data_IF_951556223049
#
_entry.id   IF_951556223049
#
_cell.length_a   1.000
_cell.length_b   1.000
_cell.length_c   1.000
_cell.angle_alpha   90.00
_cell.angle_beta   90.00
_cell.angle_gamma   90.00
#
_symmetry.space_group_name_H-M   'P 1'
#
loop_
_entity.id
_entity.type
_entity.pdbx_description
1 polymer ?
#
# COMPACT_ATOMS: atom_id res chain seq x y z
N UNK A 1 59.65 -12.06 -36.99
CA UNK A 1 60.15 -11.80 -37.79
C UNK A 1 58.52 -11.28 -39.01
N UNK A 2 58.67 -10.42 -39.49
CA UNK A 2 58.05 -9.61 -40.29
C UNK A 2 56.79 -10.14 -41.43
N UNK A 3 55.88 -9.75 -41.82
CA UNK A 3 54.45 -10.18 -42.21
C UNK A 3 54.30 -9.74 -43.78
N UNK A 4 52.96 -10.71 -44.09
CA UNK A 4 52.51 -10.62 -45.23
C UNK A 4 51.28 -9.55 -45.75
N UNK A 5 51.32 -8.77 -46.37
CA UNK A 5 50.10 -6.94 -46.78
C UNK A 5 49.18 -7.70 -48.13
N UNK A 6 48.49 -7.06 -47.77
CA UNK A 6 47.76 -6.57 -48.94
C UNK A 6 46.13 -5.73 -49.09
N UNK A 7 45.83 -4.58 -48.35
CA UNK A 7 45.03 -3.35 -49.53
C UNK A 7 43.98 -3.71 -50.06
N UNK A 8 43.09 -2.99 -50.01
CA UNK A 8 41.97 -1.86 -50.41
C UNK A 8 40.71 -1.75 -49.54
N UNK A 9 40.85 -0.40 -48.66
CA UNK A 9 40.71 0.70 -48.77
C UNK A 9 38.99 1.36 -49.56
N UNK A 10 38.61 1.81 -48.93
CA UNK A 10 37.59 2.75 -49.70
C UNK A 10 36.88 3.77 -48.18
N UNK A 11 37.52 5.16 -48.00
CA UNK A 11 36.80 6.20 -47.63
C UNK A 11 35.26 6.10 -46.87
N UNK A 12 35.03 6.91 -45.79
CA UNK A 12 35.11 8.02 -44.99
C UNK A 12 34.53 9.25 -45.29
N UNK A 13 33.42 9.33 -44.57
CA UNK A 13 33.12 10.89 -44.07
C UNK A 13 31.94 10.63 -42.45
N UNK A 14 33.05 10.94 -41.29
CA UNK A 14 33.48 12.18 -41.14
C UNK A 14 32.81 13.17 -40.79
N UNK A 15 31.63 13.35 -39.70
CA UNK A 15 31.31 14.97 -39.09
C UNK A 15 31.89 14.49 -37.09
N UNK A 16 33.31 15.63 -37.45
CA UNK A 16 33.40 15.63 -35.74
C UNK A 16 32.69 16.63 -35.54
N UNK A 17 32.76 16.84 -34.02
CA UNK A 17 32.68 17.77 -33.29
C UNK A 17 33.32 17.51 -32.13
N UNK A 18 34.29 17.58 -31.69
CA UNK A 18 35.24 17.98 -30.63
C UNK A 18 35.39 19.28 -30.03
N UNK A 19 35.30 20.33 -29.40
CA UNK A 19 36.00 20.22 -28.39
C UNK A 19 35.88 20.21 -26.83
N UNK A 20 35.94 20.35 -25.62
CA UNK A 20 36.66 20.95 -24.72
C UNK A 20 35.39 22.34 -24.30
N UNK A 21 35.48 22.47 -22.89
CA UNK A 21 35.92 23.59 -22.07
C UNK A 21 35.14 23.02 -20.33
N UNK A 22 35.85 22.97 -19.48
CA UNK A 22 35.50 22.61 -18.21
C UNK A 22 35.36 23.94 -17.82
N UNK A 23 34.15 23.77 -17.36
CA UNK A 23 33.92 25.10 -15.60
C UNK A 23 33.07 24.07 -14.62
N UNK A 24 34.10 23.97 -13.83
CA UNK A 24 33.58 23.88 -12.32
C UNK A 24 32.63 24.45 -11.56
N UNK A 25 31.78 24.61 -11.51
CA UNK A 25 30.35 24.98 -10.93
C UNK A 25 30.31 24.16 -9.26
N UNK A 26 30.83 24.73 -8.40
CA UNK A 26 30.63 24.34 -7.27
C UNK A 26 29.19 24.44 -6.86
N UNK A 27 28.10 23.49 -6.70
CA UNK A 27 26.84 24.34 -6.53
C UNK A 27 26.91 23.54 -4.91
N UNK A 28 26.38 24.31 -4.19
CA UNK A 28 26.38 24.21 -2.56
C UNK A 28 24.96 22.93 -2.73
N UNK A 29 25.39 22.08 -1.36
CA UNK A 29 24.16 21.02 -1.25
C UNK A 29 23.60 21.82 -0.58
N UNK A 30 22.25 22.47 -0.82
CA UNK A 30 21.71 22.79 -0.25
C UNK A 30 20.86 21.36 0.92
N UNK A 31 20.56 21.78 2.14
CA UNK A 31 19.92 20.91 2.80
C UNK A 31 18.58 20.98 2.08
N UNK A 32 18.32 19.56 1.85
CA UNK A 32 16.65 19.76 1.18
C UNK A 32 16.07 19.24 2.67
N UNK A 33 15.10 20.47 3.07
CA UNK A 33 13.81 20.32 3.96
C UNK A 33 13.27 18.90 3.83
N UNK A 34 13.05 18.16 4.75
CA UNK A 34 12.08 16.73 4.57
C UNK A 34 11.29 17.45 4.05
N UNK A 35 10.69 17.79 2.94
CA UNK A 35 8.94 17.67 2.43
C UNK A 35 8.63 16.54 2.18
N UNK A 36 7.79 16.52 3.08
CA UNK A 36 6.35 15.70 2.68
C UNK A 36 6.14 15.05 1.22
N UNK A 37 6.43 14.44 1.18
CA UNK A 37 5.88 13.57 -0.28
C UNK A 37 5.00 14.18 -0.76
N UNK A 38 4.60 15.19 -1.79
CA UNK A 38 2.94 15.19 -2.06
C UNK A 38 2.44 14.14 -2.59
N UNK A 39 0.91 14.11 -1.85
CA UNK A 39 0.43 12.92 -2.38
C UNK A 39 0.19 12.85 -3.88
N UNK A 40 0.89 11.41 -4.33
CA UNK A 40 0.92 11.40 -5.88
C UNK A 40 -0.64 11.32 -6.90
N UNK A 41 -0.95 12.25 -6.92
CA UNK A 41 -2.32 11.99 -7.84
C UNK A 41 -2.44 10.74 -8.63
N UNK A 42 -3.74 10.06 -8.40
CA UNK A 42 -4.16 8.83 -8.63
C UNK A 42 -3.90 8.77 -10.25
N UNK A 43 -2.63 7.86 -10.40
CA UNK A 43 -2.08 7.51 -12.27
C UNK A 43 -3.58 7.58 -13.08
N UNK A 44 -4.54 6.75 -12.71
CA UNK A 44 -5.63 6.11 -13.31
C UNK A 44 -7.00 6.67 -12.71
N UNK A 45 -7.82 6.36 -13.02
CA UNK A 45 -9.23 6.75 -12.82
C UNK A 45 -9.39 5.28 -11.93
N UNK A 46 -9.23 4.36 -11.27
CA UNK A 46 -9.31 3.28 -11.36
C UNK A 46 -8.54 3.11 -9.81
N UNK A 47 -7.63 4.35 -9.56
CA UNK A 47 -6.64 4.33 -8.35
C UNK A 47 -7.01 5.24 -7.61
N UNK A 48 -6.71 5.13 -6.04
CA UNK A 48 -7.43 5.36 -5.20
C UNK A 48 -6.44 6.43 -4.89
N UNK A 49 -6.55 7.91 -4.22
CA UNK A 49 -5.71 8.70 -3.47
C UNK A 49 -6.44 9.48 -2.56
N UNK A 50 -6.86 9.11 -1.47
CA UNK A 50 -7.72 10.20 -0.84
C UNK A 50 -7.14 10.12 0.83
N UNK A 51 -8.31 10.78 1.29
CA UNK A 51 -7.62 10.89 3.46
C UNK A 51 -9.42 10.77 3.75
N UNK A 52 -9.64 9.93 4.75
CA UNK A 52 -11.17 9.55 5.50
C UNK A 52 -11.02 9.74 6.45
N UNK A 53 -12.29 9.79 7.65
CA UNK A 53 -12.60 10.22 8.97
C UNK A 53 -11.92 9.02 9.93
N UNK A 54 -12.55 8.16 9.15
CA UNK A 54 -12.72 6.62 10.51
C UNK A 54 -11.63 5.68 9.52
N UNK A 55 -11.12 4.75 10.12
CA UNK A 55 -10.38 3.13 9.30
C UNK A 55 -11.77 2.65 8.76
N UNK A 56 -13.01 2.31 9.58
CA UNK A 56 -14.47 1.66 8.55
C UNK A 56 -14.68 2.25 7.22
N UNK A 57 -14.73 3.78 7.50
CA UNK A 57 -14.48 4.03 5.87
C UNK A 57 -13.49 3.45 4.97
N UNK A 58 -11.91 3.68 5.76
CA UNK A 58 -11.03 3.49 4.66
C UNK A 58 -10.94 1.88 4.46
N UNK A 59 -11.56 0.93 5.12
CA UNK A 59 -12.10 -0.17 4.77
C UNK A 59 -12.55 -0.96 4.25
N UNK A 60 -14.05 0.28 3.83
CA UNK A 60 -14.53 0.38 2.79
C UNK A 60 -13.90 0.95 1.54
N UNK A 61 -13.46 1.57 1.51
CA UNK A 61 -12.64 2.30 0.76
C UNK A 61 -11.16 1.38 -0.60
N UNK A 62 -11.00 0.66 0.30
CA UNK A 62 -9.91 -0.60 0.03
C UNK A 62 -10.85 -1.54 -0.20
N UNK A 63 -11.86 -2.46 0.08
CA UNK A 63 -12.58 -3.19 0.06
C UNK A 63 -12.45 -4.35 0.41
N UNK A 64 -13.46 -5.84 0.19
CA UNK A 64 -13.35 -6.72 0.71
C UNK A 64 -12.27 -7.66 0.86
N UNK A 65 -11.58 -7.44 0.39
CA UNK A 65 -9.94 -8.08 -0.05
C UNK A 65 -8.99 -7.91 1.22
N UNK A 66 -9.59 -6.58 1.97
CA UNK A 66 -8.47 -6.63 3.38
C UNK A 66 -9.21 -6.45 4.75
N UNK A 67 -8.41 -6.79 5.49
CA UNK A 67 -8.77 -6.21 6.72
C UNK A 67 -7.98 -5.35 7.07
N UNK A 68 -8.63 -4.21 7.62
CA UNK A 68 -7.58 -3.14 8.16
C UNK A 68 -8.08 -3.32 10.07
N UNK A 69 -6.85 -3.31 10.50
CA UNK A 69 -6.76 -3.25 11.82
C UNK A 69 -6.58 -1.92 12.95
N UNK A 70 -7.44 -1.58 13.89
CA UNK A 70 -7.38 -0.45 14.49
C UNK A 70 -7.11 -0.27 15.38
N UNK A 71 -6.01 0.42 16.47
CA UNK A 71 -5.61 -0.37 18.27
C UNK A 71 -6.37 0.34 18.44
N UNK A 72 -7.14 -0.38 19.60
CA UNK A 72 -7.94 0.04 21.11
C UNK A 72 -7.14 0.45 22.16
N UNK A 73 -5.77 0.24 22.52
CA UNK A 73 -4.82 1.26 23.06
C UNK A 73 -3.89 2.05 22.36
N UNK A 74 -4.02 3.17 22.75
CA UNK A 74 -3.30 3.92 21.63
C UNK A 74 -1.81 4.60 22.74
N UNK A 75 -1.56 3.78 23.82
CA UNK A 75 -0.91 4.10 24.72
C UNK A 75 -1.29 6.03 25.05
N UNK A 76 -2.34 6.24 25.31
CA UNK A 76 -3.11 7.62 25.55
C UNK A 76 -2.66 8.34 24.79
N UNK A 77 -1.92 8.24 23.16
CA UNK A 77 -2.13 9.08 21.94
C UNK A 77 -3.92 9.20 20.91
N UNK A 78 -4.02 10.68 20.87
CA UNK A 78 -4.61 10.87 19.85
C UNK A 78 -4.35 10.80 18.54
N UNK A 79 -5.14 9.99 17.94
CA UNK A 79 -4.74 10.03 16.65
C UNK A 79 -4.86 11.73 15.59
N UNK A 80 -3.42 11.91 14.93
CA UNK A 80 -3.93 13.34 14.62
C UNK A 80 -3.73 13.54 13.32
N UNK A 81 -3.99 12.56 12.61
CA UNK A 81 -4.45 12.68 10.62
C UNK A 81 -5.67 12.21 10.74
N UNK A 82 -6.08 12.08 9.56
CA UNK A 82 -7.14 11.21 9.31
C UNK A 82 -6.95 9.88 8.42
N UNK A 83 -7.35 9.14 8.32
CA UNK A 83 -6.61 7.92 7.43
C UNK A 83 -6.68 7.56 6.13
N UNK A 84 -4.94 8.17 5.79
CA UNK A 84 -4.41 7.90 4.03
C UNK A 84 -5.21 6.85 3.48
N UNK A 85 -5.83 6.80 2.08
CA UNK A 85 -6.17 5.51 1.57
C UNK A 85 -5.92 5.58 0.09
N UNK A 86 -4.60 4.47 -0.43
CA UNK A 86 -4.23 4.82 -1.84
C UNK A 86 -4.18 3.47 -1.77
N UNK A 87 -4.39 3.17 -3.41
CA UNK A 87 -4.39 1.83 -4.37
C UNK A 87 -3.76 2.10 -5.77
N UNK A 88 -2.87 1.35 -6.44
CA UNK A 88 -2.17 1.73 -7.16
C UNK A 88 -2.28 0.24 -8.30
N UNK A 89 -2.78 0.31 -9.40
CA UNK A 89 -2.41 -0.35 -10.65
C UNK A 89 -2.90 -2.07 -9.72
N UNK A 90 -4.40 -1.83 -9.21
CA UNK A 90 -4.36 -3.56 -8.35
C UNK A 90 -5.08 -4.55 -10.12
N UNK A 91 -4.43 -5.43 -10.19
CA UNK A 91 -5.10 -6.52 -10.49
C UNK A 91 -5.63 -7.61 -9.65
N UNK A 92 -6.72 -7.92 -10.18
CA UNK A 92 -7.83 -9.06 -9.61
C UNK A 92 -7.66 -10.19 -10.85
N UNK A 93 -7.20 -11.29 -9.98
CA UNK A 93 -7.20 -12.75 -10.66
C UNK A 93 -8.41 -13.98 -10.07
N UNK A 94 -9.60 -13.95 -10.83
CA UNK A 94 -10.25 -15.38 -9.96
C UNK A 94 -10.71 -14.92 -8.72
N UNK A 95 -11.20 -13.09 -8.76
CA UNK A 95 -11.86 -13.04 -7.53
C UNK A 95 -11.19 -12.64 -6.63
N UNK A 96 -10.02 -12.71 -6.23
CA UNK A 96 -8.65 -12.04 -5.61
C UNK A 96 -8.05 -10.85 -6.02
N UNK A 97 -7.16 -10.51 -5.19
CA UNK A 97 -6.35 -9.29 -5.69
C UNK A 97 -5.01 -10.12 -5.69
N UNK A 98 -4.33 -9.94 -6.92
CA UNK A 98 -2.67 -10.84 -7.42
C UNK A 98 -1.72 -10.25 -7.49
N UNK A 99 -2.22 -8.51 -7.71
CA UNK A 99 -0.88 -7.84 -7.50
C UNK A 99 -1.14 -6.60 -7.65
N UNK A 100 -0.31 -5.35 -7.74
CA UNK A 100 -0.76 -3.86 -7.35
C UNK A 100 -0.40 -3.44 -6.18
N UNK A 101 -0.60 -2.18 -5.67
CA UNK A 101 0.01 -1.58 -4.07
C UNK A 101 -1.39 -0.92 -3.86
N UNK A 102 -1.56 -1.05 -2.08
CA UNK A 102 -1.88 -0.61 -1.17
C UNK A 102 -1.58 -0.19 -0.04
N UNK A 103 -2.43 1.60 0.44
CA UNK A 103 -1.69 1.40 2.13
C UNK A 103 -3.06 2.02 2.48
N UNK A 104 -3.10 1.67 4.04
CA UNK A 104 -3.82 2.99 4.56
C UNK A 104 -2.95 2.82 6.10
N UNK A 105 -3.13 4.28 6.48
CA UNK A 105 -2.22 4.43 7.34
C UNK A 105 -2.71 6.29 7.72
N UNK A 106 -2.51 6.01 9.60
CA UNK A 106 -2.98 7.04 10.46
C UNK A 106 -1.78 7.50 11.05
N UNK A 107 -1.17 8.57 11.41
CA UNK A 107 -0.66 8.98 12.93
C UNK A 107 -1.48 9.38 14.11
N UNK A 108 -0.62 9.01 15.26
CA UNK A 108 -1.35 9.00 16.46
C UNK A 108 -0.14 9.71 17.47
N UNK A 109 -0.81 10.69 18.09
CA UNK A 109 0.15 11.61 18.79
C UNK A 109 1.18 12.92 17.90
N UNK A 110 2.39 12.92 17.97
CA UNK A 110 3.07 13.81 17.76
C UNK A 110 4.63 13.38 17.52
N UNK A 111 5.67 13.87 17.10
CA UNK A 111 6.78 13.77 16.07
C UNK A 111 7.74 13.25 17.56
N UNK A 112 7.87 13.59 18.25
CA UNK A 112 8.76 13.63 19.73
C UNK A 112 7.78 12.18 20.86
N UNK A 113 6.48 12.29 20.28
CA UNK A 113 5.90 11.09 21.23
C UNK A 113 4.86 10.51 20.43
N UNK A 114 4.66 9.62 19.49
CA UNK A 114 3.86 9.40 18.64
C UNK A 114 4.23 7.83 17.91
N UNK A 115 3.40 7.25 17.17
CA UNK A 115 3.34 6.59 16.19
C UNK A 115 2.37 6.94 14.75
N UNK A 116 3.07 5.57 13.89
CA UNK A 116 2.44 5.81 12.71
C UNK A 116 1.68 4.30 12.56
N UNK A 117 0.62 4.25 12.19
CA UNK A 117 -0.20 2.60 12.12
C UNK A 117 0.23 2.74 10.66
N UNK A 118 0.68 2.16 9.53
CA UNK A 118 0.90 1.75 8.09
C UNK A 118 0.33 0.50 7.73
N UNK A 119 -0.93 0.16 6.49
CA UNK A 119 -1.01 -0.82 6.71
C UNK A 119 -1.60 -1.67 4.57
N UNK A 120 -1.27 -2.51 4.79
CA UNK A 120 -1.51 -2.93 3.45
C UNK A 120 -2.02 -4.33 3.21
N UNK A 121 -2.61 -4.83 2.42
CA UNK A 121 -2.90 -6.02 1.73
C UNK A 121 -1.81 -7.18 2.33
N UNK A 122 -1.45 -8.40 2.35
CA UNK A 122 -0.40 -8.76 2.37
C UNK A 122 0.17 -8.89 1.23
N UNK A 123 -0.94 -9.42 -0.26
CA UNK A 123 -0.20 -9.71 -1.46
C UNK A 123 0.00 -8.50 -2.37
N UNK A 124 0.00 -7.36 -1.85
CA UNK A 124 0.05 -6.17 -2.60
C UNK A 124 1.50 -5.44 -2.41
N UNK A 125 1.64 -4.87 -3.54
CA UNK A 125 3.13 -3.80 -2.50
C UNK A 125 2.26 -3.30 -1.99
N UNK A 126 3.54 -1.94 -1.01
CA UNK A 126 3.05 -0.66 -0.14
C UNK A 126 3.07 0.72 -1.08
N UNK A 127 1.64 1.31 -1.58
CA UNK A 127 1.66 2.28 -2.27
C UNK A 127 1.85 3.52 -1.50
N UNK A 128 2.29 3.36 -0.39
CA UNK A 128 3.32 4.52 0.51
C UNK A 128 4.09 3.56 1.40
N UNK A 129 5.66 3.87 1.37
CA UNK A 129 6.41 2.73 1.97
C UNK A 129 6.60 3.38 3.44
N UNK A 130 6.30 2.57 4.42
CA UNK A 130 6.93 2.82 5.90
C UNK A 130 7.80 3.51 5.72
N UNK A 131 8.02 4.42 7.02
CA UNK A 131 9.73 4.90 6.67
C UNK A 131 10.65 3.76 7.18
N UNK A 132 11.46 3.60 6.18
CA UNK A 132 12.50 2.49 5.89
C UNK A 132 14.02 3.79 6.46
N UNK A 133 14.43 3.19 7.17
CA UNK A 133 15.85 3.55 8.31
C UNK A 133 16.91 2.73 7.94
N UNK A 134 18.00 2.72 7.59
CA UNK A 134 19.65 1.67 7.88
C UNK A 134 20.50 1.65 8.68
N UNK A 135 19.80 1.84 9.82
CA UNK A 135 20.17 2.30 11.89
C UNK A 135 19.10 1.01 11.82
N UNK A 136 18.05 0.22 11.19
CA UNK A 136 16.85 -0.68 11.89
C UNK A 136 17.72 -2.20 12.32
N UNK A 137 17.69 -2.39 13.69
CA UNK A 137 17.79 -3.57 13.58
C UNK A 137 16.97 -4.18 14.78
N UNK A 138 17.14 -5.55 14.78
CA UNK A 138 16.38 -6.08 15.33
C UNK A 138 16.09 -5.96 16.89
N UNK A 139 15.14 -6.44 17.71
CA UNK A 139 15.20 -6.34 19.42
C UNK A 139 14.83 -7.81 19.67
N UNK A 140 13.39 -8.09 18.68
CA UNK A 140 13.05 -9.46 19.40
C UNK A 140 11.97 -9.93 18.48
N UNK A 141 11.52 -11.08 18.69
CA UNK A 141 10.52 -11.79 18.23
C UNK A 141 9.21 -11.84 18.89
N UNK A 142 7.84 -11.24 18.99
CA UNK A 142 7.01 -11.22 20.66
C UNK A 142 5.78 -12.08 19.76
N UNK A 143 5.13 -13.08 20.48
CA UNK A 143 3.79 -13.21 20.30
C UNK A 143 2.85 -12.47 20.72
N UNK A 144 1.67 -11.38 19.77
CA UNK A 144 0.74 -10.82 20.38
C UNK A 144 -0.84 -11.37 19.58
N UNK A 145 -1.65 -10.97 20.47
CA UNK A 145 -2.93 -11.68 20.56
C UNK A 145 -3.59 -10.20 19.61
N UNK A 146 -4.36 -10.69 18.49
CA UNK A 146 -4.77 -9.46 17.37
C UNK A 146 -6.16 -10.47 17.62
N UNK A 147 -7.40 -8.97 17.54
CA UNK A 147 -9.16 -9.07 17.65
C UNK A 147 -9.44 -9.39 18.65
N UNK A 148 -11.10 -9.47 18.65
CA UNK A 148 -11.84 -9.42 20.00
C UNK A 148 -10.96 -10.23 21.09
N UNK A 149 -11.57 -9.80 22.48
CA UNK A 149 -11.13 -11.08 23.48
C UNK A 149 -12.49 -11.87 23.10
N UNK A 150 -11.82 -13.69 23.54
CA UNK A 150 -12.98 -14.68 22.92
C UNK A 150 -12.31 -14.78 21.28
N UNK A 151 -12.25 -14.51 20.64
CA UNK A 151 -12.21 -14.79 18.88
C UNK A 151 -10.60 -14.45 18.87
N UNK A 152 -9.65 -13.97 19.35
CA UNK A 152 -8.50 -13.62 19.36
C UNK A 152 -7.30 -14.50 18.42
N UNK A 153 -6.71 -14.27 17.46
CA UNK A 153 -5.40 -14.75 17.23
C UNK A 153 -4.35 -14.66 17.57
N UNK A 154 -3.46 -15.71 17.90
CA UNK A 154 -2.18 -15.12 18.51
C UNK A 154 -1.18 -15.37 16.47
N UNK A 155 -0.15 -14.50 17.01
CA UNK A 155 0.42 -14.10 15.71
C UNK A 155 1.83 -13.77 16.15
N UNK A 156 3.13 -13.86 15.09
CA UNK A 156 4.34 -12.95 15.84
C UNK A 156 4.94 -12.08 15.15
N UNK A 157 4.96 -11.10 15.80
CA UNK A 157 5.46 -9.85 15.64
C UNK A 157 7.08 -9.83 15.50
N UNK A 158 7.65 -9.17 14.67
CA UNK A 158 9.22 -8.73 14.70
C UNK A 158 9.10 -7.34 15.42
N UNK A 159 10.05 -6.85 16.23
CA UNK A 159 10.19 -5.67 16.75
C UNK A 159 11.83 -5.46 16.33
N UNK A 160 11.59 -4.04 16.47
CA UNK A 160 13.02 -3.49 15.57
C UNK A 160 13.69 -2.13 16.07
N UNK A 161 13.84 -1.45 16.51
CA UNK A 161 14.95 -0.02 16.60
C UNK A 161 15.96 0.50 15.98
N UNK A 162 16.05 1.61 15.90
CA UNK A 162 17.07 2.86 15.28
C UNK A 162 18.09 2.55 16.26
N UNK A 163 18.54 1.32 16.41
CA UNK A 163 20.17 1.55 17.44
C UNK A 163 21.41 1.36 16.92
N UNK A 164 21.19 0.96 15.73
CA UNK A 164 22.48 0.57 15.00
C UNK A 164 23.80 2.01 13.94
N UNK A 165 24.09 2.56 14.72
CA UNK A 165 24.81 3.40 14.02
C UNK A 165 25.37 3.88 12.97
N UNK A 166 25.02 4.66 11.89
CA UNK A 166 25.52 4.57 11.00
C UNK A 166 26.56 5.91 10.81
N UNK A 167 27.53 5.77 9.79
CA UNK A 167 28.58 6.99 9.70
C UNK A 167 27.87 7.97 8.75
N UNK A 168 28.11 9.07 9.72
CA UNK A 168 27.31 10.49 9.14
C UNK A 168 27.77 10.82 7.88
N UNK A 169 28.89 10.49 7.56
CA UNK A 169 29.24 11.45 6.12
C UNK A 169 30.19 9.98 5.22
N UNK A 170 29.41 8.84 4.84
CA UNK A 170 30.02 7.58 4.21
C UNK A 170 28.49 6.80 4.18
N UNK A 171 28.52 6.29 2.84
CA UNK A 171 27.65 5.16 2.47
C UNK A 171 26.90 4.02 3.97
N UNK A 172 25.79 3.78 4.23
CA UNK A 172 25.28 3.08 5.08
C UNK A 172 26.04 1.81 5.06
N UNK A 173 26.45 1.14 6.51
CA UNK A 173 27.48 0.01 6.59
C UNK A 173 25.67 -0.63 6.57
N UNK A 174 26.28 -1.90 6.15
CA UNK A 174 25.26 -2.95 6.61
C UNK A 174 25.33 -3.60 8.06
N UNK A 175 24.27 -3.78 8.68
CA UNK A 175 23.97 -4.68 10.10
C UNK A 175 24.44 -5.64 10.09
N UNK A 176 25.81 -5.87 11.17
CA UNK A 176 26.08 -7.16 11.19
C UNK A 176 25.12 -8.38 11.76
N UNK A 177 25.33 -9.54 11.28
CA UNK A 177 24.21 -10.41 10.95
C UNK A 177 24.64 -11.06 12.38
N UNK A 178 23.44 -10.92 13.17
CA UNK A 178 23.40 -11.36 14.45
C UNK A 178 23.08 -10.18 15.44
N UNK A 179 23.33 -8.81 15.15
CA UNK A 179 23.43 -7.57 15.24
C UNK A 179 22.13 -6.99 16.44
N UNK A 180 21.62 -7.20 17.87
CA UNK A 180 20.49 -7.16 18.31
C UNK A 180 20.36 -5.56 19.27
N UNK A 181 19.25 -4.88 18.95
CA UNK A 181 19.16 -4.00 19.59
C UNK A 181 18.28 -4.29 21.14
N UNK A 182 18.52 -3.64 22.00
CA UNK A 182 18.23 -3.83 23.43
C UNK A 182 16.54 -3.42 23.57
N UNK A 183 15.78 -3.94 24.54
CA UNK A 183 14.28 -3.33 24.32
C UNK A 183 14.08 -1.80 24.52
N UNK A 184 15.25 -1.27 25.39
CA UNK A 184 15.56 0.09 25.89
C UNK A 184 15.60 0.76 24.44
N UNK A 185 16.27 0.58 23.44
CA UNK A 185 16.54 1.32 22.48
C UNK A 185 15.17 1.60 21.57
N UNK A 186 14.34 1.02 21.84
CA UNK A 186 12.87 1.23 21.25
C UNK A 186 12.55 2.33 21.75
N UNK A 187 12.23 2.94 23.06
CA UNK A 187 12.18 4.43 23.34
C UNK A 187 13.55 5.34 23.20
N UNK A 188 14.67 5.10 23.29
CA UNK A 188 15.71 6.53 23.07
C UNK A 188 15.70 6.09 21.32
N UNK A 189 15.49 5.66 20.73
CA UNK A 189 15.65 6.02 18.91
C UNK A 189 15.08 5.62 18.08
N UNK A 190 13.65 5.20 18.74
CA UNK A 190 12.14 4.52 18.10
C UNK A 190 12.22 3.31 17.79
N UNK A 191 11.14 2.80 17.60
CA UNK A 191 10.98 1.46 17.38
C UNK A 191 9.95 0.85 16.32
N UNK A 192 10.46 0.08 15.39
CA UNK A 192 9.42 -0.22 14.66
C UNK A 192 8.41 -2.05 14.58
N UNK A 193 7.23 -1.91 14.71
CA UNK A 193 6.83 -3.32 14.97
C UNK A 193 6.28 -3.78 13.32
N UNK A 194 6.51 -5.16 13.17
CA UNK A 194 6.44 -5.59 11.65
C UNK A 194 5.26 -7.19 12.30
N UNK A 195 3.86 -7.11 11.80
CA UNK A 195 3.39 -8.20 11.97
C UNK A 195 2.20 -8.59 10.78
N UNK A 196 2.48 -9.66 10.52
CA UNK A 196 1.32 -9.83 9.43
C UNK A 196 0.08 -10.37 9.73
N UNK A 197 -0.91 -9.90 10.08
CA UNK A 197 -2.38 -10.28 11.02
C UNK A 197 -2.86 -10.79 10.10
N UNK A 198 -3.77 -12.32 10.65
CA UNK A 198 -4.60 -12.81 10.23
C UNK A 198 -6.31 -12.98 10.88
N UNK A 199 -7.19 -12.97 9.73
CA UNK A 199 -8.37 -13.08 10.95
C UNK A 199 -8.41 -14.57 11.39
N UNK A 200 -9.54 -14.67 12.40
CA UNK A 200 -10.04 -15.73 12.93
C UNK A 200 -10.81 -16.57 12.18
N UNK A 201 -10.31 -16.79 11.10
CA UNK A 201 -11.09 -18.18 10.13
C UNK A 201 -12.77 -17.96 10.33
N UNK A 202 -13.62 -17.25 10.63
CA UNK A 202 -15.10 -17.14 10.33
C UNK A 202 -15.54 -16.89 9.20
N UNK A 203 -14.74 -15.90 8.07
CA UNK A 203 -15.04 -15.26 7.23
C UNK A 203 -14.28 -15.65 5.84
N UNK A 204 -15.31 -16.70 5.27
CA UNK A 204 -14.31 -16.94 3.40
C UNK A 204 -13.18 -15.20 2.99
N UNK A 205 -13.79 -13.93 3.71
CA UNK A 205 -12.98 -12.95 3.79
C UNK A 205 -13.17 -12.16 4.55
N UNK A 206 -12.06 -11.51 5.59
CA UNK A 206 -11.15 -10.74 4.70
C UNK A 206 -9.62 -11.64 4.62
N UNK A 207 -8.56 -11.19 3.42
CA UNK A 207 -7.59 -11.76 3.47
C UNK A 207 -6.31 -10.86 5.12
N UNK A 208 -5.31 -11.38 4.48
CA UNK A 208 -4.45 -11.67 5.13
C UNK A 208 -3.70 -10.08 4.84
N UNK A 209 -3.52 -9.26 6.17
CA UNK A 209 -2.76 -7.45 5.84
C UNK A 209 -1.56 -7.38 6.86
N UNK A 210 -0.46 -6.74 6.13
CA UNK A 210 0.85 -6.20 6.69
C UNK A 210 0.63 -5.21 7.26
N UNK A 211 0.78 -5.03 8.46
CA UNK A 211 0.99 -4.08 9.23
C UNK A 211 1.97 -3.69 9.86
N UNK A 212 2.67 -2.44 9.39
CA UNK A 212 4.06 -1.77 10.55
C UNK A 212 3.58 0.00 11.06
N UNK A 213 4.03 -0.50 12.27
CA UNK A 213 3.54 0.45 13.94
C UNK A 213 4.86 1.15 13.83
N UNK A 214 5.24 2.16 12.91
CA UNK A 214 6.62 3.14 13.25
C UNK A 214 6.35 3.47 14.47
N UNK A 215 7.31 3.58 15.68
CA UNK A 215 7.36 4.59 16.70
C UNK A 215 8.08 5.35 17.04
N UNK A 216 8.21 6.67 18.10
CA UNK A 216 9.08 7.49 18.31
C UNK A 216 8.73 7.75 20.10
N UNK A 217 9.39 7.64 20.91
CA UNK A 217 8.83 7.91 22.17
C UNK A 217 8.18 7.02 23.00
N UNK A 218 7.84 5.68 22.38
CA UNK A 218 7.00 4.84 22.84
C UNK A 218 8.26 3.66 23.45
N UNK A 219 8.26 2.98 24.45
CA UNK A 219 8.69 1.99 25.29
C UNK A 219 8.39 0.70 24.29
N UNK A 220 9.13 -0.34 24.45
CA UNK A 220 8.99 -1.66 23.78
C UNK A 220 7.46 -1.78 24.66
N UNK A 221 7.70 -2.22 25.61
CA UNK A 221 5.92 -2.79 26.24
C UNK A 221 4.59 -1.75 25.37
N UNK A 222 5.12 -0.67 25.30
CA UNK A 222 3.88 0.22 25.05
C UNK A 222 3.86 -0.07 23.99
N UNK A 223 4.85 -0.28 23.04
CA UNK A 223 4.62 -0.65 21.43
C UNK A 223 4.17 -1.68 20.99
N UNK A 224 4.28 -2.98 21.89
CA UNK A 224 3.70 -4.16 22.08
C UNK A 224 2.38 -4.23 22.42
N UNK A 225 1.99 -3.09 23.25
CA UNK A 225 0.69 -3.29 23.63
C UNK A 225 -0.15 -2.82 22.67
N UNK A 226 0.15 -1.33 21.85
CA UNK A 226 -0.74 -0.96 21.04
C UNK A 226 -1.00 -2.06 20.02
N UNK A 227 -0.04 -3.02 19.92
CA UNK A 227 -0.03 -3.63 18.65
C UNK A 227 -1.19 -5.16 18.68
N UNK A 228 -0.82 -5.56 20.33
CA UNK A 228 -1.75 -6.73 20.70
C UNK A 228 -2.91 -6.13 20.88
N UNK A 229 -3.50 -4.68 21.03
CA UNK A 229 -4.75 -3.84 20.75
C UNK A 229 -5.34 -4.06 19.35
N UNK A 230 -4.87 -4.11 18.70
CA UNK A 230 -5.56 -3.72 16.98
C UNK A 230 -6.12 -5.32 16.71
N UNK A 231 -7.73 -4.84 16.41
CA UNK A 231 -8.68 -5.02 16.22
C UNK A 231 -8.88 -5.23 14.81
N UNK A 232 -9.59 -5.69 14.20
CA UNK A 232 -10.20 -5.64 12.82
C UNK A 232 -11.59 -5.04 12.68
N UNK A 233 -11.24 -4.13 11.88
CA UNK A 233 -12.27 -2.97 11.42
C UNK A 233 -13.54 -3.59 10.58
N UNK A 234 -14.72 -3.43 11.12
CA UNK A 234 -15.40 -4.11 10.43
C UNK A 234 -15.60 -2.74 8.91
N UNK A 235 -15.78 -2.68 7.70
CA UNK A 235 -16.04 -1.57 6.78
C UNK A 235 -17.32 -1.02 6.95
N UNK A 236 -17.52 0.44 6.69
CA UNK A 236 -18.79 0.86 6.77
C UNK A 236 -19.24 0.51 5.28
N UNK A 237 -20.73 0.19 5.40
CA UNK A 237 -21.40 -0.35 4.10
C UNK A 237 -21.53 1.02 3.32
N UNK A 238 -21.85 2.35 3.54
CA UNK A 238 -22.09 3.21 2.67
C UNK A 238 -20.90 3.94 2.19
N UNK A 239 -19.80 3.53 2.40
CA UNK A 239 -18.54 3.90 1.77
C UNK A 239 -18.10 2.58 1.29
N UNK A 240 -18.38 1.44 0.71
CA UNK A 240 -18.10 0.68 -0.17
C UNK A 240 -18.11 0.76 -1.84
N UNK A 241 -19.02 1.84 -2.28
CA UNK A 241 -18.99 2.17 -3.40
C UNK A 241 -18.16 2.87 -4.08
N UNK A 242 -17.35 1.90 -5.02
CA UNK A 242 -16.36 2.50 -5.56
C UNK A 242 -14.99 2.23 -4.56
N UNK A 243 -14.61 1.41 -4.41
CA UNK A 243 -13.85 1.11 -3.70
C UNK A 243 -12.72 0.59 -4.33
N UNK A 244 -11.43 0.12 -4.03
CA UNK A 244 -10.31 0.17 -4.90
C UNK A 244 -10.53 -1.18 -5.80
N UNK A 245 -10.79 -2.29 -4.59
CA UNK A 245 -11.03 -3.22 -5.26
C UNK A 245 -12.61 -3.04 -6.31
N UNK A 246 -13.54 -2.70 -6.17
CA UNK A 246 -14.75 -2.97 -7.16
C UNK A 246 -14.16 -1.71 -8.51
N UNK A 247 -13.45 -0.92 -8.36
CA UNK A 247 -12.75 0.11 -9.49
C UNK A 247 -11.61 -0.86 -10.10
N UNK A 248 -10.82 -2.07 -9.34
CA UNK A 248 -9.85 -2.63 -10.31
C UNK A 248 -10.60 -3.68 -10.77
N UNK A 249 -11.79 -4.28 -10.68
CA UNK A 249 -12.67 -5.08 -11.40
C UNK A 249 -13.04 -4.92 -12.52
N UNK A 250 -13.75 -3.40 -12.49
CA UNK A 250 -14.12 -2.71 -13.66
C UNK A 250 -13.12 -2.09 -14.86
N UNK A 251 -11.95 -1.76 -14.19
CA UNK A 251 -10.88 -1.72 -15.37
C UNK A 251 -10.59 -3.34 -15.94
N UNK A 252 -10.89 -3.88 -15.22
CA UNK A 252 -10.30 -5.06 -16.01
C UNK A 252 -11.62 -6.42 -16.89
N UNK A 253 -12.32 -5.68 -16.27
CA UNK A 253 -14.53 -6.13 -17.00
C UNK A 253 -13.18 -4.87 -18.71
N UNK A 254 -13.36 -3.68 -18.39
CA UNK A 254 -13.34 -2.92 -19.88
C UNK A 254 -11.79 -2.87 -20.24
N UNK A 255 -10.70 -3.48 -19.96
CA UNK A 255 -9.36 -3.64 -21.12
C UNK A 255 -9.70 -4.75 -21.19
N UNK A 256 -10.10 -6.28 -20.90
CA UNK A 256 -10.21 -7.57 -21.19
C UNK A 256 -11.14 -7.32 -22.33
N UNK A 257 -12.12 -6.51 -22.55
CA UNK A 257 -13.67 -6.41 -23.46
C UNK A 257 -13.92 -7.65 -23.05
N UNK A 258 -14.67 -7.59 -21.77
CA UNK A 258 -15.39 -8.86 -21.33
C UNK A 258 -17.09 -8.85 -22.24
N UNK A 259 -17.60 -9.96 -22.53
CA UNK A 259 -19.00 -9.92 -22.44
C UNK A 259 -19.54 -9.49 -20.74
N UNK A 260 -20.75 -8.99 -21.16
CA UNK A 260 -21.59 -8.93 -20.18
C UNK A 260 -21.62 -10.30 -19.25
N UNK A 261 -22.18 -11.66 -19.55
CA UNK A 261 -21.82 -12.79 -19.00
C UNK A 261 -20.75 -13.07 -18.34
N UNK A 262 -19.75 -12.56 -19.05
CA UNK A 262 -17.91 -12.89 -18.40
C UNK A 262 -18.06 -11.91 -17.40
N UNK A 263 -18.33 -10.81 -17.24
CA UNK A 263 -18.35 -10.11 -16.44
C UNK A 263 -18.96 -10.09 -15.05
N UNK A 264 -20.36 -10.12 -15.17
CA UNK A 264 -21.45 -10.33 -14.07
C UNK A 264 -20.66 -11.58 -13.10
N UNK A 265 -20.11 -12.91 -13.41
CA UNK A 265 -19.49 -13.75 -13.23
C UNK A 265 -18.37 -13.36 -12.51
N UNK A 266 -17.64 -12.50 -12.58
CA UNK A 266 -16.28 -11.99 -12.21
C UNK A 266 -16.93 -10.95 -11.29
N UNK A 267 -18.00 -10.14 -11.19
CA UNK A 267 -18.87 -9.34 -10.73
C UNK A 267 -19.22 -10.34 -8.45
N UNK A 268 -19.61 -11.16 -9.09
CA UNK A 268 -20.40 -11.98 -8.20
C UNK A 268 -18.90 -12.50 -7.59
N UNK A 269 -17.72 -13.56 -8.04
CA UNK A 269 -16.70 -13.96 -7.70
C UNK A 269 -16.24 -12.67 -6.21
N UNK A 270 -16.13 -11.67 -7.06
CA UNK A 270 -16.13 -10.48 -5.90
C UNK A 270 -16.79 -9.92 -4.57
N UNK A 271 -17.65 -10.48 -4.81
CA UNK A 271 -19.00 -10.05 -3.89
C UNK A 271 -19.99 -8.69 -4.39
N UNK A 272 -20.25 -8.63 -5.78
CA UNK A 272 -20.37 -7.77 -6.30
C UNK A 272 -21.80 -8.46 -7.26
N UNK A 273 -22.60 -7.52 -7.50
CA UNK A 273 -23.61 -7.52 -8.68
C UNK A 273 -23.45 -6.24 -9.89
N UNK A 274 -23.58 -7.45 -10.91
CA UNK A 274 -23.10 -6.45 -12.22
C UNK A 274 -24.85 -6.34 -12.54
N UNK A 275 -25.23 -5.66 -13.36
CA UNK A 275 -26.26 -4.99 -14.77
C UNK A 275 -25.71 -4.07 -15.57
N UNK A 276 -26.65 -4.34 -16.79
CA UNK A 276 -26.20 -3.37 -17.96
C UNK A 276 -26.99 -1.83 -17.64
N UNK A 277 -26.41 -1.31 -17.99
CA UNK A 277 -26.91 0.42 -18.06
C UNK A 277 -27.31 0.57 -19.32
N UNK A 278 -26.81 0.04 -20.23
CA UNK A 278 -26.72 0.27 -21.72
C UNK A 278 -26.81 -0.37 -22.36
N UNK A 279 -26.64 -1.04 -23.98
CA UNK A 279 -26.55 -1.78 -24.78
C UNK A 279 -26.14 -0.83 -26.39
N UNK A 280 -25.45 -1.03 -26.70
CA UNK A 280 -25.37 -0.46 -27.98
C UNK A 280 -25.58 0.91 -28.10
N UNK A 281 -24.86 1.32 -26.70
CA UNK A 281 -25.45 3.01 -26.60
C UNK A 281 -26.65 2.79 -26.15
N UNK A 282 -27.85 2.28 -25.75
CA UNK A 282 -29.04 2.41 -25.97
C UNK A 282 -29.40 2.18 -24.23
N UNK A 283 -29.53 3.27 -23.73
CA UNK A 283 -29.58 3.20 -22.23
C UNK A 283 -30.92 2.01 -21.54
N UNK A 284 -30.91 1.10 -20.56
CA UNK A 284 -31.81 0.40 -19.71
C UNK A 284 -32.38 1.29 -18.89
N UNK A 285 -33.80 0.90 -19.30
CA UNK A 285 -34.87 1.21 -17.62
C UNK A 285 -34.22 0.63 -16.49
N UNK A 286 -33.48 1.46 -15.52
CA UNK A 286 -33.02 1.19 -14.38
C UNK A 286 -33.63 2.27 -12.95
N UNK A 287 -33.89 1.48 -12.42
CA UNK A 287 -34.37 1.96 -11.11
C UNK A 287 -32.85 2.75 -10.35
N UNK A 288 -33.16 4.23 -10.08
CA UNK A 288 -32.07 4.65 -9.59
C UNK A 288 -31.58 4.90 -7.85
N UNK A 289 -32.28 3.52 -7.04
CA UNK A 289 -31.78 2.69 -6.20
C UNK A 289 -30.67 2.88 -5.46
N UNK A 290 -29.60 3.65 -4.92
CA UNK A 290 -28.35 3.76 -4.96
C UNK A 290 -28.11 2.33 -3.95
N UNK A 291 -26.90 1.34 -4.43
CA UNK A 291 -26.53 0.67 -4.20
C UNK A 291 -24.86 0.08 -3.83
N UNK A 292 -24.26 -0.07 -3.08
CA UNK A 292 -22.64 0.05 -2.46
C UNK A 292 -22.29 -1.33 -3.28
N UNK A 293 -22.85 -2.05 -3.78
CA UNK A 293 -22.21 -3.57 -3.68
C UNK A 293 -22.78 -3.68 -5.54
N UNK A 294 -23.36 -2.98 -6.48
CA UNK A 294 -23.67 -2.81 -7.52
C UNK A 294 -23.01 -2.37 -8.43
N UNK A 295 -22.40 -3.12 -9.91
CA UNK A 295 -22.07 -2.32 -10.92
C UNK A 295 -22.93 -2.17 -11.76
N UNK A 296 -22.45 -0.90 -12.87
CA UNK A 296 -23.72 -0.52 -14.02
C UNK A 296 -22.57 -0.91 -14.86
N UNK A 297 -22.96 -1.79 -15.85
CA UNK A 297 -22.20 -1.81 -16.77
C UNK A 297 -22.82 -1.52 -18.24
N UNK A 298 -21.83 -0.55 -19.14
CA UNK A 298 -22.45 -0.53 -20.59
C UNK A 298 -21.69 -1.42 -21.59
N UNK A 299 -22.40 -1.55 -22.48
CA UNK A 299 -21.94 -2.92 -23.75
C UNK A 299 -22.37 -2.04 -25.38
N UNK A 300 -20.75 -2.44 -26.07
CA UNK A 300 -21.21 -1.72 -27.41
C UNK A 300 -20.66 -3.14 -28.25
N UNK A 301 -21.40 -3.55 -29.17
CA UNK A 301 -21.01 -4.97 -29.82
C UNK A 301 -20.95 -5.99 -28.68
N UNK A 302 -21.49 -6.59 -28.03
CA UNK A 302 -21.63 -7.52 -26.82
C UNK A 302 -20.08 -6.99 -25.73
N UNK A 303 -19.34 -6.12 -26.07
CA UNK A 303 -17.75 -5.83 -24.99
C UNK A 303 -18.72 -4.79 -23.66
N UNK A 304 -17.99 -5.15 -22.92
CA UNK A 304 -18.29 -4.18 -21.53
C UNK A 304 -17.10 -2.52 -22.14
N UNK A 305 -17.76 -1.57 -22.23
CA UNK A 305 -16.92 -0.55 -23.02
C UNK A 305 -16.94 0.90 -21.52
N UNK A 306 -18.21 0.56 -20.64
CA UNK A 306 -18.05 1.47 -19.48
C UNK A 306 -18.21 0.60 -18.11
N UNK A 307 -17.54 1.12 -17.10
CA UNK A 307 -18.39 0.52 -15.78
C UNK A 307 -18.74 1.87 -14.89
N UNK A 308 -19.27 2.13 -14.34
CA UNK A 308 -19.73 2.60 -13.23
C UNK A 308 -20.73 1.80 -12.08
N UNK A 309 -20.36 2.32 -10.73
CA UNK A 309 -20.89 1.89 -9.53
C UNK A 309 -21.61 2.87 -8.58
N UNK A 310 -22.72 2.34 -8.05
CA UNK A 310 -24.02 3.02 -7.31
C UNK A 310 -25.60 2.34 -7.75
#
# INVERSE_FOLDING_TARGET
>A
MTPKPGTRSARSNKVKFAATSAVAILTTAALVPAVAAPALAADSPYDINESVTSWATAAARLGTAGSLWEPTNTAGLRRTSKVEVISNNLVVTKGAVTSGDTYAGATYGRAAKGFQLSEKWADTGFAAEPASSTSLAKVAKVKINLGEPGTQVTVTAQVYANCFKQPANSNPKAIPAGFRCKKSDVLATGGVLEVTAKPASTMTDPGETSIVIDSSGLTYNQLVAVASSLLQVAPDPNAAAGSAQMRAVCKQMVTEKMTFATADKLAQANGYTARLASVDGQPQALTMDFRYDRMNLSTVKNYVTECTYG
#
